data_IF_411272846065
#
_entry.id   IF_411272846065
#
_cell.length_a   1.000
_cell.length_b   1.000
_cell.length_c   1.000
_cell.angle_alpha   90.00
_cell.angle_beta   90.00
_cell.angle_gamma   90.00
#
_symmetry.space_group_name_H-M   'P 1'
#
loop_
_entity.id
_entity.type
_entity.pdbx_description
1 polymer ?
#
# COMPACT_ATOMS: atom_id res chain seq x y z
N UNK A 1 16.16 14.07 -3.49
CA UNK A 1 14.41 14.41 -3.15
C UNK A 1 13.44 13.49 -4.11
N UNK A 2 12.76 12.78 -3.53
CA UNK A 2 11.71 12.12 -4.34
C UNK A 2 10.81 12.81 -4.51
N UNK A 3 9.60 12.41 -5.55
CA UNK A 3 8.82 12.97 -5.71
C UNK A 3 7.23 11.74 -5.79
N UNK A 4 8.02 10.68 -4.45
CA UNK A 4 7.15 9.79 -4.27
C UNK A 4 6.66 9.82 -3.29
N UNK A 5 4.74 9.74 -3.09
CA UNK A 5 4.29 9.67 -1.70
C UNK A 5 3.18 8.67 -1.94
N UNK A 6 2.62 8.88 -0.51
CA UNK A 6 1.42 8.22 -0.27
C UNK A 6 0.58 8.69 0.51
N UNK A 7 -0.88 8.77 0.22
CA UNK A 7 -1.74 9.46 1.08
C UNK A 7 -1.75 8.78 2.62
N UNK A 8 -1.93 9.58 3.50
CA UNK A 8 -2.68 8.37 4.72
C UNK A 8 -4.28 7.83 4.49
N UNK A 9 -4.46 7.00 4.77
CA UNK A 9 -5.69 6.15 4.59
C UNK A 9 -5.91 5.88 2.99
N UNK A 10 -4.49 6.17 2.39
CA UNK A 10 -4.82 6.18 0.73
C UNK A 10 -5.91 6.84 0.30
N UNK A 11 -5.78 7.34 -0.80
CA UNK A 11 -6.32 8.55 -1.89
C UNK A 11 -8.09 8.26 -2.29
N UNK A 12 -8.43 6.98 -1.71
CA UNK A 12 -9.85 6.34 -1.68
C UNK A 12 -10.37 6.89 -0.59
N UNK A 13 -9.61 7.80 0.69
CA UNK A 13 -10.25 7.45 2.17
C UNK A 13 -11.66 8.53 1.97
N UNK A 14 -12.59 8.55 2.89
CA UNK A 14 -13.72 9.00 3.08
C UNK A 14 -14.19 10.25 4.29
N UNK A 15 -12.98 9.95 5.69
CA UNK A 15 -12.72 10.30 6.71
C UNK A 15 -12.20 11.57 6.13
N UNK A 16 -11.28 11.98 5.35
CA UNK A 16 -11.08 13.75 5.00
C UNK A 16 -12.38 14.73 4.50
N UNK A 17 -13.73 14.02 4.13
CA UNK A 17 -14.99 14.41 3.81
C UNK A 17 -15.83 15.00 5.08
N UNK A 18 -15.77 14.73 5.92
CA UNK A 18 -15.53 15.34 7.49
C UNK A 18 -15.00 16.65 7.81
N UNK A 19 -14.38 16.97 7.22
CA UNK A 19 -13.18 18.14 7.05
C UNK A 19 -13.01 18.78 6.11
N UNK A 20 -13.35 18.64 4.60
CA UNK A 20 -13.28 19.76 3.86
C UNK A 20 -13.81 18.24 2.25
N UNK A 21 -14.86 18.61 2.26
CA UNK A 21 -15.73 17.99 0.85
C UNK A 21 -14.90 18.40 0.10
N UNK A 22 -14.68 17.29 -0.96
CA UNK A 22 -13.95 17.19 -2.30
C UNK A 22 -12.18 17.24 -2.12
N UNK A 23 -12.13 17.47 -1.20
CA UNK A 23 -10.67 17.78 -0.98
C UNK A 23 -9.82 16.35 -1.61
N UNK A 24 -9.97 15.58 -1.84
CA UNK A 24 -9.28 14.19 -1.99
C UNK A 24 -8.84 14.56 -3.53
N UNK A 25 -10.11 14.88 -4.62
CA UNK A 25 -10.33 14.58 -5.80
C UNK A 25 -9.77 16.21 -6.00
N UNK A 26 -9.32 17.28 -5.49
CA UNK A 26 -8.11 18.25 -6.24
C UNK A 26 -6.98 18.41 -5.62
N UNK A 27 -6.37 17.45 -4.35
CA UNK A 27 -5.10 17.33 -4.37
C UNK A 27 -4.52 16.09 -4.70
N UNK A 28 -5.42 14.82 -5.24
CA UNK A 28 -4.65 14.17 -6.27
C UNK A 28 -4.30 15.03 -7.34
N UNK A 29 -5.42 15.74 -7.91
CA UNK A 29 -5.30 16.53 -9.58
C UNK A 29 -3.88 17.39 -9.34
N UNK A 30 -3.85 18.23 -8.29
CA UNK A 30 -3.11 19.24 -7.64
C UNK A 30 -1.64 18.43 -7.92
N UNK A 31 -1.38 17.54 -6.85
CA UNK A 31 -0.24 16.29 -6.94
C UNK A 31 0.50 16.48 -8.29
N UNK A 32 -0.47 15.68 -9.33
CA UNK A 32 -0.44 14.80 -10.28
C UNK A 32 0.46 16.17 -11.07
N UNK A 33 -0.74 17.46 -11.23
CA UNK A 33 0.06 18.30 -12.15
C UNK A 33 1.21 19.04 -11.60
N UNK A 34 1.71 18.98 -10.93
CA UNK A 34 2.76 19.31 -9.62
C UNK A 34 4.12 17.85 -10.33
N UNK A 35 3.66 16.92 -10.82
CA UNK A 35 4.78 16.17 -10.96
C UNK A 35 4.79 15.43 -10.16
N UNK A 36 4.63 15.36 -8.62
CA UNK A 36 4.19 14.22 -8.02
C UNK A 36 3.68 12.59 -8.32
N UNK A 37 3.90 11.85 -7.40
CA UNK A 37 3.57 10.71 -8.00
C UNK A 37 2.84 10.10 -6.55
N UNK A 38 1.58 9.64 -6.50
CA UNK A 38 1.45 8.69 -5.06
C UNK A 38 0.98 7.51 -5.88
N UNK A 39 0.63 6.90 -4.93
CA UNK A 39 0.68 5.14 -4.68
C UNK A 39 -0.44 5.42 -3.56
N UNK A 40 -1.25 4.31 -4.21
CA UNK A 40 -2.35 3.35 -3.05
C UNK A 40 -1.59 1.70 -3.21
N UNK A 41 -2.53 1.11 -2.78
CA UNK A 41 -1.71 -0.50 -2.71
C UNK A 41 -3.06 -1.44 -3.35
N UNK A 42 -2.95 -2.35 -4.05
CA UNK A 42 -3.55 -3.41 -4.42
C UNK A 42 -3.68 -4.56 -3.58
N UNK A 43 -2.71 -4.72 -2.72
CA UNK A 43 -2.48 -5.95 -1.80
C UNK A 43 -2.33 -5.64 -0.62
N UNK A 44 -3.49 -5.80 0.62
CA UNK A 44 -3.33 -5.34 1.91
C UNK A 44 -2.69 -6.34 2.86
N UNK A 45 -2.10 -6.10 4.08
CA UNK A 45 -1.50 -6.84 4.90
C UNK A 45 -2.45 -7.69 5.91
N UNK A 46 -3.28 -6.44 6.02
CA UNK A 46 -4.44 -6.30 7.33
C UNK A 46 -3.99 -6.13 8.50
N UNK A 47 -2.71 -5.37 8.52
CA UNK A 47 -1.99 -5.35 9.84
C UNK A 47 -2.50 -4.19 10.50
N UNK A 48 -3.48 -3.37 9.98
CA UNK A 48 -4.07 -1.98 10.08
C UNK A 48 -5.35 -2.88 11.25
N UNK A 49 -5.93 -4.26 11.57
CA UNK A 49 -6.48 -4.59 11.96
C UNK A 49 -6.74 -4.37 13.56
N UNK A 50 -5.75 -4.31 14.09
CA UNK A 50 -5.08 -3.83 15.31
C UNK A 50 -3.72 -4.36 15.46
N UNK A 51 -3.09 -4.47 16.52
CA UNK A 51 -2.08 -4.50 17.01
C UNK A 51 -1.97 -6.19 17.69
N UNK A 52 -1.28 -6.89 17.13
CA UNK A 52 -0.59 -7.81 17.15
C UNK A 52 -2.14 -8.97 16.46
N UNK A 53 -2.02 -8.85 15.60
CA UNK A 53 -2.73 -9.46 14.41
C UNK A 53 -1.87 -10.61 13.84
N UNK A 54 -2.38 -11.95 14.13
CA UNK A 54 -1.07 -13.05 13.54
C UNK A 54 -0.59 -13.04 12.45
N UNK A 55 0.93 -13.82 12.72
CA UNK A 55 1.68 -13.63 11.62
C UNK A 55 0.78 -14.13 10.38
N UNK A 56 -0.05 -15.74 10.59
CA UNK A 56 -0.38 -16.47 9.64
C UNK A 56 -1.55 -15.87 8.73
N UNK A 57 -2.13 -14.66 9.58
CA UNK A 57 -3.14 -13.59 8.87
C UNK A 57 -2.73 -12.68 7.88
N UNK A 58 -1.33 -12.27 8.47
CA UNK A 58 -0.71 -10.93 7.79
C UNK A 58 0.29 -11.72 6.34
N UNK A 59 0.54 -13.13 6.46
CA UNK A 59 1.40 -13.93 5.52
C UNK A 59 0.31 -14.20 4.25
N UNK A 60 -1.17 -14.64 4.55
CA UNK A 60 -2.15 -15.41 3.77
C UNK A 60 -2.42 -14.64 3.06
N UNK A 61 -2.91 -12.87 4.19
CA UNK A 61 -3.43 -11.66 3.49
C UNK A 61 -2.71 -11.22 2.03
N UNK A 62 -1.49 -11.47 2.24
CA UNK A 62 0.00 -11.16 1.49
C UNK A 62 -0.54 -12.10 -0.19
N UNK A 63 0.31 -13.84 0.45
CA UNK A 63 0.89 -14.18 -0.44
C UNK A 63 -0.20 -15.00 -0.69
N UNK A 64 -1.57 -15.06 -0.66
CA UNK A 64 -2.81 -15.59 -1.11
C UNK A 64 -3.57 -14.63 -2.18
N UNK A 65 -3.03 -13.25 -2.04
CA UNK A 65 -3.52 -12.31 -3.06
C UNK A 65 -2.98 -11.48 -3.93
N UNK A 66 -1.42 -12.09 -4.25
CA UNK A 66 -0.25 -11.68 -4.90
C UNK A 66 -0.70 -12.35 -6.36
N UNK A 67 -1.20 -11.95 -7.52
CA UNK A 67 -1.35 -11.86 -8.95
C UNK A 67 0.14 -11.67 -9.43
N UNK A 68 0.17 -12.64 -10.51
CA UNK A 68 1.02 -12.70 -11.95
C UNK A 68 0.65 -11.57 -12.68
N UNK A 69 1.44 -10.93 -13.62
CA UNK A 69 0.86 -9.90 -15.02
C UNK A 69 0.84 -9.00 -14.29
N UNK A 70 0.96 -8.08 -13.31
CA UNK A 70 0.83 -7.13 -12.69
C UNK A 70 2.22 -6.66 -11.73
N UNK A 71 1.35 -5.16 -11.36
CA UNK A 71 2.54 -4.68 -10.03
C UNK A 71 1.63 -5.15 -8.82
N UNK A 72 2.19 -5.59 -8.19
CA UNK A 72 1.67 -6.04 -6.76
C UNK A 72 2.54 -4.73 -5.39
N UNK A 73 1.56 -4.17 -5.32
CA UNK A 73 2.09 -3.21 -4.15
C UNK A 73 1.06 -3.06 -3.12
N UNK A 74 2.12 -3.87 -1.93
CA UNK A 74 1.64 -4.23 -0.89
C UNK A 74 1.58 -3.21 0.68
N UNK A 75 0.66 -2.87 1.10
CA UNK A 75 0.29 -1.99 2.29
C UNK A 75 1.17 -2.79 3.21
N UNK A 76 1.59 -2.65 4.34
CA UNK A 76 2.18 -2.86 5.43
C UNK A 76 2.69 -1.74 6.37
N UNK A 77 2.47 -2.16 7.57
CA UNK A 77 2.72 -0.71 8.97
C UNK A 77 4.01 -1.15 9.41
N UNK A 78 4.80 -0.29 9.72
CA UNK A 78 5.78 -0.71 10.67
C UNK A 78 6.67 0.14 12.33
N UNK A 79 5.07 0.31 12.56
CA UNK A 79 5.29 1.14 13.81
C UNK A 79 5.58 -0.25 14.75
N UNK A 80 5.86 0.36 16.15
CA UNK A 80 6.59 -0.68 17.24
C UNK A 80 5.01 -1.50 18.19
N UNK A 81 4.11 -1.22 17.15
CA UNK A 81 2.88 -1.71 18.01
C UNK A 81 2.29 -3.31 16.65
N UNK A 82 3.54 -3.00 15.33
CA UNK A 82 3.08 -3.83 14.47
C UNK A 82 4.45 -4.87 14.49
N UNK A 83 4.46 -5.44 15.52
CA UNK A 83 6.07 -6.32 15.60
C UNK A 83 5.55 -7.78 14.67
N UNK A 84 4.40 -8.47 14.73
CA UNK A 84 4.03 -9.43 14.12
C UNK A 84 3.49 -8.86 12.61
N UNK A 85 3.72 -8.28 11.92
CA UNK A 85 4.45 -7.62 10.78
C UNK A 85 5.78 -8.12 10.05
N UNK A 86 6.65 -7.33 10.94
CA UNK A 86 7.81 -7.51 10.80
C UNK A 86 8.55 -8.61 11.14
N UNK A 87 8.14 -9.96 11.87
CA UNK A 87 8.05 -11.79 12.30
C UNK A 87 7.25 -12.22 10.57
N UNK A 88 6.04 -11.36 10.15
CA UNK A 88 6.00 -12.24 9.12
C UNK A 88 6.79 -12.32 7.52
N UNK A 89 7.75 -10.83 7.47
CA UNK A 89 7.86 -10.60 6.47
C UNK A 89 8.92 -11.84 5.51
N UNK A 90 9.97 -11.64 6.34
CA UNK A 90 10.73 -12.66 5.83
C UNK A 90 9.76 -14.17 5.10
N UNK A 91 9.14 -14.60 5.72
CA UNK A 91 8.27 -16.12 5.06
C UNK A 91 7.49 -15.24 3.64
N UNK A 92 7.02 -14.23 3.99
CA UNK A 92 6.49 -13.57 2.68
C UNK A 92 7.25 -13.04 1.85
N UNK A 93 8.39 -12.85 2.07
CA UNK A 93 9.52 -12.55 0.77
C UNK A 93 9.92 -13.77 0.26
N UNK A 94 9.78 -15.10 1.09
CA UNK A 94 9.87 -16.26 0.50
C UNK A 94 9.51 -17.04 -0.28
N UNK A 95 7.95 -16.81 0.44
CA UNK A 95 7.11 -17.38 -0.69
C UNK A 95 6.56 -16.84 -1.80
N UNK A 96 6.80 -15.39 -1.68
CA UNK A 96 7.06 -14.44 -2.67
C UNK A 96 7.80 -14.94 -4.09
N UNK A 97 8.81 -15.10 -3.63
CA UNK A 97 10.80 -15.55 -4.41
C UNK A 97 10.42 -16.84 -5.32
N UNK A 98 9.88 -17.71 -4.33
CA UNK A 98 9.52 -19.16 -4.77
C UNK A 98 8.10 -19.71 -5.55
N UNK A 99 7.41 -18.10 -5.86
CA UNK A 99 6.53 -18.11 -7.05
C UNK A 99 6.81 -17.77 -7.89
N UNK A 100 7.94 -16.99 -8.06
CA UNK A 100 8.82 -16.50 -9.11
C UNK A 100 8.25 -14.65 -8.97
N UNK A 101 7.80 -13.95 -8.31
CA UNK A 101 7.92 -13.59 -8.09
C UNK A 101 9.28 -12.04 -7.37
N UNK A 102 9.61 -10.84 -8.41
CA UNK A 102 10.59 -10.09 -7.95
C UNK A 102 10.35 -8.73 -7.21
N UNK A 103 11.41 -8.28 -6.23
CA UNK A 103 11.22 -7.57 -5.38
C UNK A 103 11.99 -6.15 -5.63
N UNK A 104 11.17 -5.29 -6.47
CA UNK A 104 11.89 -3.97 -6.80
C UNK A 104 11.25 -2.62 -5.56
N UNK A 105 12.48 -2.06 -5.99
CA UNK A 105 12.38 -0.76 -5.24
C UNK A 105 11.18 0.19 -6.06
N UNK A 106 10.11 1.14 -5.32
CA UNK A 106 9.11 2.49 -5.89
C UNK A 106 10.07 2.92 -6.46
N UNK A 107 10.10 3.33 -7.46
CA UNK A 107 10.34 4.61 -8.10
C UNK A 107 9.50 5.74 -9.06
N UNK A 108 10.09 6.60 -9.84
CA UNK A 108 8.83 7.27 -10.14
C UNK A 108 8.46 6.76 -11.87
N UNK A 109 9.16 5.73 -12.02
CA UNK A 109 9.19 4.96 -13.39
C UNK A 109 8.11 3.70 -13.05
N UNK A 110 8.06 3.67 -11.34
CA UNK A 110 7.20 2.67 -11.58
C UNK A 110 5.71 3.22 -11.32
N UNK A 111 4.91 2.10 -12.50
CA UNK A 111 3.38 1.90 -12.77
C UNK A 111 2.76 2.20 -11.68
N UNK A 112 2.35 3.47 -11.48
CA UNK A 112 1.53 3.71 -10.03
C UNK A 112 0.06 2.89 -10.00
N UNK A 113 -0.18 2.84 -8.79
CA UNK A 113 -1.64 1.83 -8.55
C UNK A 113 -2.57 3.06 -7.76
N UNK A 114 -3.20 2.79 -8.44
CA UNK A 114 -4.07 4.13 -7.99
C UNK A 114 -5.76 3.38 -7.07
N UNK A 115 -6.36 3.68 -6.22
CA UNK A 115 -7.57 3.37 -6.05
C UNK A 115 -8.72 4.44 -6.59
N UNK A 116 -9.98 4.47 -6.57
CA UNK A 116 -10.89 5.02 -6.92
C UNK A 116 -11.06 6.70 -5.75
N UNK A 117 -10.68 7.58 -6.28
CA UNK A 117 -10.94 8.66 -5.12
C UNK A 117 -12.54 8.63 -5.08
N UNK A 118 -13.31 8.94 -3.71
CA UNK A 118 -14.33 8.90 -3.58
C UNK A 118 -14.53 10.38 -2.43
N UNK A 119 -13.65 11.20 -2.37
CA UNK A 119 -14.15 12.42 -1.88
C UNK A 119 -13.87 13.35 -2.93
#
# INVERSE_FOLDING_TARGET
>A
DTKLFRFPGGSSNTISRDYCDGIMSRVTRRSQQEGWVYFDWNVSSGDAGGNGVPCSNIYHNVVDNLRPGRENVVLMHDTNAKQTTADALEDIIRAAREQGYVFLPITEETTPVHHGVNN
#
